data_IF_484324482250
#
_entry.id   IF_484324482250
#
_cell.length_a   1.000
_cell.length_b   1.000
_cell.length_c   1.000
_cell.angle_alpha   90.00
_cell.angle_beta   90.00
_cell.angle_gamma   90.00
#
_symmetry.space_group_name_H-M   'P 1'
#
loop_
_entity.id
_entity.type
_entity.pdbx_description
1 polymer ?
#
# COMPACT_ATOMS: atom_id res chain seq x y z
N UNK A 1 9.39 7.75 28.69
CA UNK A 1 10.54 8.59 28.07
C UNK A 1 11.00 8.33 27.17
N UNK A 2 10.69 7.67 26.16
CA UNK A 2 12.07 7.20 25.14
C UNK A 2 11.20 7.65 23.62
N UNK A 3 10.24 7.56 23.76
CA UNK A 3 9.58 7.82 22.08
C UNK A 3 9.98 8.94 21.85
N UNK A 4 9.58 10.68 22.48
CA UNK A 4 10.04 11.46 22.17
C UNK A 4 11.24 11.96 22.05
N UNK A 5 11.90 11.40 22.68
CA UNK A 5 13.81 11.47 22.72
C UNK A 5 14.15 10.81 20.97
N UNK A 6 13.64 10.14 20.97
CA UNK A 6 14.10 9.30 19.74
C UNK A 6 13.70 10.68 18.21
N UNK A 7 12.62 10.68 18.33
CA UNK A 7 12.03 11.74 17.41
C UNK A 7 12.50 13.07 16.94
N UNK A 8 13.07 13.60 18.25
CA UNK A 8 14.03 15.10 18.55
C UNK A 8 15.32 14.47 17.84
N UNK A 9 15.77 13.47 18.00
CA UNK A 9 17.13 13.33 17.21
C UNK A 9 17.64 12.91 15.62
N UNK A 10 16.34 12.59 15.47
CA UNK A 10 16.27 12.53 13.95
C UNK A 10 15.57 13.43 12.76
N UNK A 11 14.90 14.82 13.33
CA UNK A 11 15.00 16.11 13.29
C UNK A 11 15.72 17.36 13.79
N UNK A 12 16.33 17.82 12.31
CA UNK A 12 16.92 19.23 12.48
C UNK A 12 18.70 19.26 12.93
N UNK A 13 19.64 18.81 11.77
CA UNK A 13 20.73 19.59 11.82
C UNK A 13 20.26 21.03 10.91
N UNK A 14 20.14 21.84 11.68
CA UNK A 14 20.17 23.74 11.07
C UNK A 14 19.46 24.53 11.91
N UNK A 15 21.04 25.17 12.51
CA UNK A 15 21.07 26.14 13.41
C UNK A 15 20.24 27.25 13.29
N UNK A 16 19.29 27.82 13.85
CA UNK A 16 19.04 29.64 14.55
C UNK A 16 18.59 29.76 15.61
N UNK A 17 19.18 30.16 16.23
CA UNK A 17 19.15 30.75 17.91
C UNK A 17 18.00 31.72 17.70
N UNK A 18 17.17 31.73 18.58
CA UNK A 18 16.04 32.89 18.99
C UNK A 18 14.99 32.25 20.60
N UNK A 19 15.54 32.52 21.45
CA UNK A 19 14.64 33.01 22.54
C UNK A 19 13.58 31.50 23.30
N UNK A 20 13.89 31.40 24.98
CA UNK A 20 14.07 29.54 25.38
C UNK A 20 12.84 28.89 25.75
N UNK A 21 11.80 29.73 25.63
CA UNK A 21 10.55 28.80 26.73
C UNK A 21 9.58 28.44 25.51
N UNK A 22 9.35 29.14 24.75
CA UNK A 22 7.37 29.22 23.77
C UNK A 22 8.14 28.26 22.45
N UNK A 23 9.23 27.63 22.19
CA UNK A 23 9.69 27.31 20.75
C UNK A 23 9.77 25.94 20.97
N UNK A 24 9.64 25.25 22.16
CA UNK A 24 9.78 23.78 22.40
C UNK A 24 8.62 23.30 22.50
N UNK A 25 7.23 24.21 22.80
CA UNK A 25 5.99 23.51 23.17
C UNK A 25 5.38 23.48 21.08
N UNK A 26 5.73 24.41 20.66
CA UNK A 26 5.18 24.49 19.01
C UNK A 26 5.55 23.85 18.26
N UNK A 27 6.95 23.26 18.51
CA UNK A 27 8.37 22.50 17.17
C UNK A 27 7.78 21.54 17.90
N UNK A 28 7.72 20.67 19.14
CA UNK A 28 7.05 19.33 19.56
C UNK A 28 5.69 18.92 19.25
N UNK A 29 4.46 19.81 19.05
CA UNK A 29 3.33 19.84 18.66
C UNK A 29 3.48 19.11 17.44
N UNK A 30 3.80 20.28 16.13
CA UNK A 30 3.97 20.17 14.92
C UNK A 30 5.21 18.84 14.29
N UNK A 31 5.69 18.58 15.33
CA UNK A 31 6.89 17.64 14.72
C UNK A 31 5.99 16.37 15.35
N UNK A 32 4.61 16.26 16.12
CA UNK A 32 4.35 15.11 16.64
C UNK A 32 3.12 15.21 15.21
N UNK A 33 2.14 15.87 15.32
CA UNK A 33 1.30 15.87 14.11
C UNK A 33 1.82 15.31 12.58
N UNK A 34 2.88 16.30 12.19
CA UNK A 34 3.86 15.58 11.64
C UNK A 34 3.88 13.85 10.88
N UNK A 35 4.45 13.59 12.40
CA UNK A 35 4.64 12.16 12.37
C UNK A 35 3.44 11.01 12.47
N UNK A 36 2.26 12.01 13.43
CA UNK A 36 1.05 11.08 13.46
C UNK A 36 0.23 11.35 11.77
N UNK A 37 0.85 12.18 10.53
CA UNK A 37 0.02 12.12 9.77
C UNK A 37 0.43 10.91 8.45
N UNK A 38 2.27 10.56 9.11
CA UNK A 38 2.92 9.47 8.20
C UNK A 38 2.96 8.52 8.56
N UNK A 39 2.86 8.37 9.71
CA UNK A 39 2.80 6.86 10.24
C UNK A 39 1.97 5.92 9.51
N UNK A 40 0.74 6.06 9.22
CA UNK A 40 -0.41 5.54 8.49
C UNK A 40 -0.32 4.62 7.29
N UNK A 41 0.53 5.50 6.59
CA UNK A 41 0.71 5.18 5.29
C UNK A 41 0.86 3.13 5.53
N UNK A 42 1.85 2.23 6.13
CA UNK A 42 1.62 0.96 5.60
C UNK A 42 0.65 0.06 6.30
N UNK A 43 0.01 1.13 7.00
CA UNK A 43 -1.36 0.49 7.67
C UNK A 43 -2.54 0.39 6.59
N UNK A 44 -2.27 1.78 6.21
CA UNK A 44 -3.63 1.64 4.93
C UNK A 44 -3.10 0.77 3.47
N UNK A 45 -2.16 0.29 3.44
CA UNK A 45 -2.17 -0.35 2.63
C UNK A 45 -2.18 -2.17 2.90
N UNK A 46 -2.08 -2.45 4.41
CA UNK A 46 -2.11 -3.96 4.67
C UNK A 46 -3.86 -3.85 4.96
N UNK A 47 -4.21 -2.93 5.14
CA UNK A 47 -5.92 -2.86 4.99
C UNK A 47 -6.78 -2.97 3.77
N UNK A 48 -5.90 -2.70 2.80
CA UNK A 48 -6.43 -2.58 1.28
C UNK A 48 -6.24 -4.46 0.89
N UNK A 49 -5.09 -4.57 1.55
CA UNK A 49 -4.51 -6.28 0.92
C UNK A 49 -5.48 -7.15 1.15
N UNK A 50 -5.95 -6.43 3.17
CA UNK A 50 -6.25 -7.57 3.57
C UNK A 50 -8.52 -7.25 2.84
N UNK A 51 -8.61 -6.64 2.47
CA UNK A 51 -9.95 -5.80 1.76
C UNK A 51 -10.01 -7.04 0.13
N UNK A 52 -8.57 -7.16 -0.33
CA UNK A 52 -8.73 -7.93 -1.32
C UNK A 52 -8.01 -8.89 -1.67
N UNK A 53 -7.64 -9.40 -0.77
CA UNK A 53 -7.06 -10.56 -0.89
C UNK A 53 -7.46 -12.11 -1.04
N UNK A 54 -6.53 -13.04 -2.32
CA UNK A 54 -6.51 -13.99 -2.59
C UNK A 54 -6.08 -14.64 -2.04
N UNK A 55 -5.38 -14.71 -0.92
CA UNK A 55 -4.94 -15.84 0.10
C UNK A 55 -5.62 -16.79 0.38
N UNK A 56 -5.69 -18.51 0.58
CA UNK A 56 -6.34 -19.18 1.17
C UNK A 56 -5.15 -20.23 1.68
N UNK A 57 -6.03 -20.68 2.59
CA UNK A 57 -5.32 -21.67 3.73
C UNK A 57 -4.15 -22.72 3.45
N UNK A 58 -2.80 -22.59 3.20
CA UNK A 58 -2.25 -23.28 2.87
C UNK A 58 -0.88 -23.79 3.76
N UNK A 59 -0.53 -25.23 3.68
CA UNK A 59 0.15 -25.86 3.88
C UNK A 59 2.08 -25.66 3.85
N UNK A 60 2.12 -24.89 2.79
CA UNK A 60 3.51 -24.78 1.90
C UNK A 60 3.26 -23.00 2.21
N UNK A 61 4.52 -22.65 2.74
CA UNK A 61 5.25 -21.61 3.25
C UNK A 61 5.41 -20.72 1.94
N UNK A 62 5.98 -20.84 0.90
CA UNK A 62 6.13 -20.39 -0.52
C UNK A 62 5.00 -19.64 -1.25
N UNK A 63 3.88 -20.79 -1.46
CA UNK A 63 2.47 -19.95 -1.59
C UNK A 63 1.43 -19.04 -0.74
N UNK A 64 2.24 -19.10 0.87
CA UNK A 64 1.52 -17.73 1.40
C UNK A 64 2.32 -16.52 0.87
N UNK A 65 3.76 -16.67 0.90
CA UNK A 65 4.39 -15.62 0.25
C UNK A 65 3.50 -15.12 -1.06
N UNK A 66 3.84 -16.00 -2.23
CA UNK A 66 3.49 -15.70 -3.54
C UNK A 66 1.14 -15.18 -3.30
N UNK A 67 0.84 -15.39 -2.52
CA UNK A 67 -0.37 -14.91 -2.43
C UNK A 67 -0.25 -13.36 -1.41
N UNK A 68 0.50 -13.13 -0.68
CA UNK A 68 0.94 -11.82 -0.41
C UNK A 68 1.74 -10.45 -1.63
N UNK A 69 2.75 -11.38 -2.26
CA UNK A 69 3.08 -10.97 -3.61
C UNK A 69 1.72 -10.14 -4.43
N UNK A 70 1.20 -11.17 -4.92
CA UNK A 70 -0.16 -10.98 -5.48
C UNK A 70 -0.98 -10.27 -4.99
N UNK A 71 -1.62 -9.59 -4.27
CA UNK A 71 -2.31 -8.70 -3.09
C UNK A 71 -1.79 -7.38 -3.13
N UNK A 72 -0.40 -7.69 -2.87
CA UNK A 72 0.67 -6.22 -2.79
C UNK A 72 0.83 -5.51 -4.44
N UNK A 73 1.17 -6.64 -5.52
CA UNK A 73 1.18 -6.17 -6.55
C UNK A 73 -0.11 -5.68 -7.52
N UNK A 74 -0.78 -6.64 -6.67
CA UNK A 74 -2.45 -5.53 -7.17
C UNK A 74 -2.74 -4.13 -6.99
N UNK A 75 -2.51 -4.02 -5.66
CA UNK A 75 -2.43 -2.53 -4.67
C UNK A 75 -1.91 -1.67 -5.67
N UNK A 76 -0.58 -2.01 -6.09
CA UNK A 76 0.40 -1.39 -6.44
C UNK A 76 0.06 -0.63 -7.84
N UNK A 77 -0.57 -2.06 -8.62
CA UNK A 77 -0.84 -1.43 -10.27
C UNK A 77 -2.34 -0.90 -10.10
N UNK A 78 -2.93 -0.73 -8.82
CA UNK A 78 -4.34 -0.24 -8.90
C UNK A 78 -4.31 1.17 -8.37
N UNK A 79 -3.13 1.93 -7.86
CA UNK A 79 -2.98 3.06 -7.30
C UNK A 79 -2.01 3.72 -8.95
N UNK A 80 -1.39 3.25 -9.52
CA UNK A 80 -0.58 3.67 -10.81
C UNK A 80 -1.84 4.14 -11.79
N UNK A 81 -2.84 3.29 -11.86
CA UNK A 81 -4.11 3.16 -12.66
C UNK A 81 -4.79 4.67 -11.93
N UNK A 82 -4.63 4.63 -10.79
CA UNK A 82 -5.68 5.48 -10.58
C UNK A 82 -5.05 7.20 -10.44
N UNK A 83 -3.69 6.99 -9.93
CA UNK A 83 -2.60 8.01 -10.58
C UNK A 83 -2.48 8.39 -12.34
N UNK A 84 -2.88 8.11 -13.24
CA UNK A 84 -2.74 8.21 -14.52
C UNK A 84 -4.18 9.31 -15.21
N UNK A 85 -3.78 10.55 -15.56
CA UNK A 85 -4.88 11.71 -15.42
C UNK A 85 -5.96 11.67 -16.43
N UNK A 86 -6.40 10.30 -16.92
CA UNK A 86 -7.56 10.23 -17.80
C UNK A 86 -7.66 8.72 -17.49
N UNK A 87 -8.20 8.31 -16.47
CA UNK A 87 -8.52 6.85 -15.61
C UNK A 87 -9.75 7.47 -15.30
N UNK A 88 -11.00 7.00 -15.71
CA UNK A 88 -12.32 7.08 -14.91
C UNK A 88 -12.07 6.65 -13.07
N UNK A 89 -12.52 7.39 -12.57
CA UNK A 89 -12.42 6.38 -10.97
C UNK A 89 -13.33 5.25 -10.84
N UNK A 90 -12.39 4.38 -10.52
CA UNK A 90 -13.10 2.97 -10.75
C UNK A 90 -12.74 2.60 -8.98
N UNK A 91 -13.58 1.50 -8.49
CA UNK A 91 -13.73 0.98 -7.40
C UNK A 91 -12.76 -0.08 -7.72
N UNK A 92 -11.76 -0.56 -6.41
CA UNK A 92 -10.74 -1.72 -6.31
C UNK A 92 -11.36 -3.19 -7.38
N UNK A 93 -12.19 -3.20 -6.87
CA UNK A 93 -13.16 -4.62 -7.34
C UNK A 93 -13.13 -4.81 -8.69
N UNK A 94 -13.71 -3.27 -9.34
CA UNK A 94 -14.05 -2.91 -10.48
C UNK A 94 -12.93 -2.78 -11.67
N UNK A 95 -11.94 -2.68 -11.46
CA UNK A 95 -10.18 -2.69 -11.77
C UNK A 95 -9.63 -4.17 -11.51
N UNK A 96 -9.71 -4.83 -10.67
CA UNK A 96 -9.61 -6.18 -10.22
C UNK A 96 -10.02 -7.22 -10.90
N UNK A 97 -11.28 -6.74 -11.53
CA UNK A 97 -12.23 -7.98 -12.32
C UNK A 97 -11.71 -7.69 -13.75
N UNK A 98 -11.66 -6.32 -14.53
CA UNK A 98 -11.19 -6.08 -15.57
C UNK A 98 -9.64 -6.85 -15.99
N UNK A 99 -8.55 -6.87 -14.62
CA UNK A 99 -7.60 -6.95 -14.65
C UNK A 99 -7.43 -8.57 -15.19
N UNK A 100 -8.26 -9.21 -14.20
CA UNK A 100 -8.24 -10.75 -14.22
C UNK A 100 -8.93 -10.90 -15.49
N UNK A 101 -9.97 -10.54 -16.15
CA UNK A 101 -10.41 -10.95 -17.56
C UNK A 101 -9.11 -10.81 -18.27
N UNK A 102 -8.44 -9.76 -18.51
CA UNK A 102 -7.60 -9.53 -19.38
C UNK A 102 -6.23 -10.64 -19.19
N UNK A 103 -5.78 -11.02 -17.97
CA UNK A 103 -5.27 -12.21 -17.82
C UNK A 103 -5.53 -13.29 -18.41
N UNK A 104 -6.68 -13.58 -18.09
CA UNK A 104 -7.20 -15.24 -18.31
C UNK A 104 -7.99 -15.40 -19.84
N UNK A 105 -8.34 -14.02 -20.33
CA UNK A 105 -9.06 -14.34 -21.82
C UNK A 105 -7.74 -15.14 -22.76
N UNK A 106 -6.88 -14.95 -22.60
CA UNK A 106 -5.55 -15.42 -23.68
C UNK A 106 -5.81 -17.17 -23.22
N UNK A 107 -5.42 -17.09 -21.49
CA UNK A 107 -5.65 -18.79 -21.36
C UNK A 107 -6.71 -19.61 -21.47
N UNK A 108 -8.25 -18.93 -21.60
CA UNK A 108 -9.50 -19.32 -21.40
C UNK A 108 -9.40 -19.79 -22.77
N UNK A 109 -9.24 -18.79 -24.29
CA UNK A 109 -9.24 -19.09 -24.99
C UNK A 109 -8.00 -20.41 -26.10
N UNK A 110 -7.28 -20.23 -25.10
CA UNK A 110 -6.20 -21.42 -25.70
C UNK A 110 -6.94 -23.21 -25.24
N UNK A 111 -7.72 -22.66 -23.99
CA UNK A 111 -8.00 -23.60 -23.20
C UNK A 111 -9.46 -24.62 -24.41
N UNK A 112 -10.17 -23.38 -24.27
CA UNK A 112 -11.35 -23.73 -25.45
C UNK A 112 -10.83 -24.30 -26.94
N UNK A 113 -9.49 -24.33 -27.48
CA UNK A 113 -8.85 -24.79 -28.38
C UNK A 113 -9.02 -26.16 -28.77
N UNK A 114 -8.42 -26.53 -27.11
CA UNK A 114 -7.94 -27.75 -26.54
C UNK A 114 -8.94 -28.75 -27.15
N UNK A 115 -8.71 -29.75 -28.22
CA UNK A 115 -9.41 -30.96 -28.43
C UNK A 115 -9.50 -32.39 -27.34
N UNK A 116 -8.64 -32.30 -26.16
CA UNK A 116 -8.69 -33.01 -25.32
C UNK A 116 -9.83 -32.58 -24.11
N UNK A 117 -10.77 -31.17 -24.23
CA UNK A 117 -11.29 -30.65 -23.39
C UNK A 117 -12.42 -30.79 -23.61
N UNK A 118 -12.93 -31.36 -24.94
CA UNK A 118 -14.18 -31.33 -25.40
C UNK A 118 -14.79 -32.60 -25.92
#
# INVERSE_FOLDING_TARGET
MTVKKILTENSHSTDSETSSDDKDFFDSETTTAFYNRTKGGLNAIDEKCCVHSCSRKTMHWPMALFYQLVDMSTINVYILFQGYFQNPVMTSMVFLKGLTRYLLLPLLHARVKNPRIN
#
